data_IF_611631045557
#
_entry.id   IF_611631045557
#
_cell.length_a   1.000
_cell.length_b   1.000
_cell.length_c   1.000
_cell.angle_alpha   90.00
_cell.angle_beta   90.00
_cell.angle_gamma   90.00
#
_symmetry.space_group_name_H-M   'P 1'
#
loop_
_entity.id
_entity.type
_entity.pdbx_description
1 polymer ?
#
# COMPACT_ATOMS: atom_id res chain seq x y z
N UNK A 1 7.40 0.92 -42.74
CA UNK A 1 8.87 0.59 -42.08
C UNK A 1 9.10 1.77 -41.01
N UNK A 2 9.30 3.13 -41.37
CA UNK A 2 9.90 3.87 -40.37
C UNK A 2 9.56 4.08 -39.38
N UNK A 3 8.39 3.39 -38.52
CA UNK A 3 7.85 3.07 -37.38
C UNK A 3 7.97 2.03 -36.66
N UNK A 4 8.43 1.20 -37.30
CA UNK A 4 8.53 -0.42 -36.90
C UNK A 4 9.78 -0.56 -36.54
N UNK A 5 10.58 0.09 -37.15
CA UNK A 5 11.71 0.49 -37.27
C UNK A 5 12.47 1.51 -36.00
N UNK A 6 11.70 2.19 -36.18
CA UNK A 6 11.98 3.52 -34.55
C UNK A 6 11.49 2.53 -33.57
N UNK A 7 10.54 1.70 -33.39
CA UNK A 7 9.61 1.28 -32.08
C UNK A 7 10.37 0.49 -31.68
N UNK A 8 11.32 -0.33 -32.30
CA UNK A 8 12.70 -1.74 -32.30
C UNK A 8 13.93 -1.19 -32.23
N UNK A 9 14.11 0.21 -32.67
CA UNK A 9 15.56 0.74 -31.91
C UNK A 9 14.72 1.58 -30.27
N UNK A 10 13.61 1.91 -30.27
CA UNK A 10 13.32 2.48 -28.68
C UNK A 10 13.37 1.27 -27.80
N UNK A 11 13.21 0.10 -28.50
CA UNK A 11 12.98 -1.28 -27.06
C UNK A 11 14.22 -1.64 -26.90
N UNK A 12 15.21 -1.83 -28.03
CA UNK A 12 16.47 -2.00 -28.30
C UNK A 12 17.84 -1.57 -27.04
N UNK A 13 16.88 0.22 -26.93
CA UNK A 13 17.86 1.04 -26.17
C UNK A 13 17.51 1.10 -24.61
N UNK A 14 16.10 0.51 -24.54
CA UNK A 14 15.86 0.38 -22.95
C UNK A 14 15.92 -0.84 -22.54
N UNK A 15 16.34 -1.91 -23.13
CA UNK A 15 16.57 -3.35 -22.75
C UNK A 15 15.37 -3.67 -21.74
N UNK A 16 14.19 -3.58 -21.40
CA UNK A 16 13.09 -3.85 -21.03
C UNK A 16 12.18 -4.84 -21.86
N UNK A 17 12.24 -6.30 -21.08
CA UNK A 17 11.22 -7.10 -21.27
C UNK A 17 9.82 -6.84 -21.82
N UNK A 18 9.38 -5.58 -21.24
CA UNK A 18 7.49 -5.18 -21.11
C UNK A 18 7.78 -4.49 -22.57
N UNK A 19 8.76 -3.86 -22.48
CA UNK A 19 8.67 -2.74 -23.54
C UNK A 19 9.04 -3.25 -25.31
N UNK A 20 9.88 -4.85 -24.83
CA UNK A 20 9.85 -5.75 -26.69
C UNK A 20 8.96 -6.56 -26.53
N UNK A 21 7.88 -7.00 -26.12
CA UNK A 21 6.40 -7.57 -25.57
C UNK A 21 5.48 -6.42 -26.28
N UNK A 22 5.55 -4.91 -26.00
CA UNK A 22 4.65 -3.91 -26.48
C UNK A 22 5.28 -3.80 -27.70
N UNK A 23 6.07 -3.46 -28.22
CA UNK A 23 6.45 -3.32 -29.57
C UNK A 23 6.15 -4.49 -30.62
N UNK A 24 6.70 -5.36 -30.38
CA UNK A 24 6.01 -6.92 -30.97
C UNK A 24 4.58 -7.06 -31.39
N UNK A 25 3.70 -6.71 -30.27
CA UNK A 25 2.57 -6.93 -30.35
C UNK A 25 2.06 -5.67 -31.20
N UNK A 26 2.62 -4.34 -31.09
CA UNK A 26 1.88 -2.99 -31.66
C UNK A 26 2.28 -3.85 -33.35
N UNK A 27 3.48 -3.47 -33.64
CA UNK A 27 4.18 -4.20 -35.11
C UNK A 27 2.57 -5.42 -35.53
N UNK A 28 2.14 -6.19 -34.55
CA UNK A 28 1.92 -7.95 -35.18
C UNK A 28 0.52 -7.02 -35.50
N UNK A 29 -0.23 -6.34 -34.43
CA UNK A 29 -1.55 -5.61 -34.84
C UNK A 29 -1.44 -4.50 -35.45
N UNK A 30 -0.41 -3.99 -36.20
CA UNK A 30 -0.68 -3.18 -37.65
C UNK A 30 -0.69 -4.16 -38.69
N UNK A 31 -0.06 -5.36 -38.71
CA UNK A 31 0.42 -5.97 -39.58
C UNK A 31 -1.60 -7.03 -40.07
N UNK A 32 -2.17 -6.78 -39.18
CA UNK A 32 -3.48 -7.57 -39.23
C UNK A 32 -4.92 -6.58 -40.15
N UNK A 33 -4.60 -5.68 -40.02
CA UNK A 33 -5.52 -4.37 -40.36
C UNK A 33 -6.44 -4.59 -39.53
N UNK A 34 -6.67 -4.95 -38.24
CA UNK A 34 -7.72 -4.98 -37.09
C UNK A 34 -7.53 -3.68 -36.52
N UNK A 35 -8.48 -3.00 -36.15
CA UNK A 35 -8.85 -1.26 -35.58
C UNK A 35 -7.58 -1.43 -34.53
N UNK A 36 -6.87 -1.13 -35.44
CA UNK A 36 -5.44 -0.45 -33.79
C UNK A 36 -6.19 0.22 -33.15
N UNK A 37 -7.17 1.35 -33.31
CA UNK A 37 -7.17 2.27 -32.44
C UNK A 37 -8.37 2.27 -31.44
N UNK A 38 -9.17 0.85 -31.50
CA UNK A 38 -9.83 0.29 -30.78
C UNK A 38 -9.24 -0.83 -30.07
N UNK A 39 -7.83 -1.30 -30.34
CA UNK A 39 -7.18 -1.94 -29.78
C UNK A 39 -6.16 -1.11 -28.10
N UNK A 40 -6.10 0.18 -28.88
CA UNK A 40 -4.96 1.17 -28.26
C UNK A 40 -6.09 1.98 -27.07
N UNK A 41 -7.66 1.88 -27.89
CA UNK A 41 -8.53 2.59 -26.42
C UNK A 41 -8.93 1.60 -25.58
N UNK A 42 -9.05 0.03 -26.09
CA UNK A 42 -9.02 -0.59 -24.81
C UNK A 42 -8.09 -0.82 -23.55
N UNK A 43 -6.78 -0.69 -24.44
CA UNK A 43 -5.65 -0.47 -23.66
C UNK A 43 -5.88 0.91 -22.65
N UNK A 44 -5.85 1.60 -23.03
CA UNK A 44 -5.80 3.16 -22.52
C UNK A 44 -7.03 3.42 -21.38
N UNK A 45 -7.87 2.87 -22.02
CA UNK A 45 -9.60 2.29 -20.68
C UNK A 45 -8.78 1.41 -19.44
N UNK A 46 -8.13 0.61 -19.91
CA UNK A 46 -7.64 -0.94 -19.10
C UNK A 46 -6.64 0.18 -17.70
N UNK A 47 -5.63 0.98 -18.73
CA UNK A 47 -4.37 1.63 -17.57
C UNK A 47 -5.41 2.55 -16.63
N UNK A 48 -6.15 3.45 -17.44
CA UNK A 48 -6.83 4.65 -16.56
C UNK A 48 -7.88 4.19 -15.54
N UNK A 49 -8.59 2.95 -15.55
CA UNK A 49 -8.90 2.29 -14.52
C UNK A 49 -8.58 1.41 -13.84
N UNK A 50 -7.15 0.86 -14.24
CA UNK A 50 -6.22 0.45 -13.12
C UNK A 50 -5.44 1.91 -12.10
N UNK A 51 -5.68 3.14 -13.10
CA UNK A 51 -5.33 3.76 -11.97
C UNK A 51 -5.76 4.72 -11.11
N UNK A 52 -7.48 4.41 -11.24
CA UNK A 52 -8.86 5.02 -10.71
C UNK A 52 -8.86 3.94 -9.20
N UNK A 53 -8.44 2.50 -10.12
CA UNK A 53 -8.57 1.58 -8.45
C UNK A 53 -7.29 1.95 -7.55
N UNK A 54 -5.99 1.99 -8.54
CA UNK A 54 -5.11 2.08 -7.44
C UNK A 54 -5.04 3.56 -6.29
N UNK A 55 -5.81 4.35 -7.27
CA UNK A 55 -5.96 5.77 -6.41
C UNK A 55 -7.11 5.58 -4.97
N UNK A 56 -7.62 4.43 -5.42
CA UNK A 56 -9.11 4.24 -4.69
C UNK A 56 -8.56 2.96 -3.16
N UNK A 57 -7.75 2.57 -3.73
CA UNK A 57 -7.02 1.18 -2.72
C UNK A 57 -5.76 2.38 -2.13
N UNK A 58 -5.07 2.93 -2.47
CA UNK A 58 -4.11 4.03 -1.61
C UNK A 58 -5.12 4.87 -0.78
N UNK A 59 -6.38 5.32 -1.28
CA UNK A 59 -7.03 6.47 -0.27
C UNK A 59 -7.74 5.41 1.06
N UNK A 60 -8.00 4.28 0.59
CA UNK A 60 -8.85 3.05 1.28
C UNK A 60 -8.22 2.80 2.71
N UNK A 61 -7.01 2.67 2.34
CA UNK A 61 -5.69 2.03 2.94
C UNK A 61 -5.41 3.61 3.61
N UNK A 62 -5.00 4.21 3.51
CA UNK A 62 -4.97 5.74 4.55
C UNK A 62 -5.69 5.69 5.44
N UNK A 63 -6.81 5.57 5.39
CA UNK A 63 -8.11 5.67 5.72
C UNK A 63 -7.90 4.71 7.08
N UNK A 64 -7.85 3.52 6.65
CA UNK A 64 -7.49 2.17 7.41
C UNK A 64 -6.14 2.67 8.69
N UNK A 65 -5.21 3.10 8.14
CA UNK A 65 -4.35 4.06 8.41
C UNK A 65 -4.47 4.40 9.39
N UNK A 66 -5.16 5.87 9.01
CA UNK A 66 -5.43 6.95 10.38
C UNK A 66 -6.29 6.27 11.36
N UNK A 67 -7.09 5.36 11.52
CA UNK A 67 -7.74 4.71 12.39
C UNK A 67 -7.32 3.77 12.86
N UNK A 68 -6.20 3.03 12.66
CA UNK A 68 -5.37 2.05 13.28
C UNK A 68 -4.59 2.96 14.48
N UNK A 69 -4.03 3.76 13.94
CA UNK A 69 -3.01 4.88 14.86
C UNK A 69 -4.05 5.27 15.74
N UNK A 70 -5.18 5.77 15.70
CA UNK A 70 -6.07 6.22 16.63
C UNK A 70 -6.08 4.77 17.89
N UNK A 71 -6.43 4.29 17.15
CA UNK A 71 -6.85 2.97 17.63
C UNK A 71 -5.78 2.33 19.27
N UNK A 72 -4.37 2.34 18.31
CA UNK A 72 -3.10 1.40 18.80
C UNK A 72 -2.89 3.03 19.77
N UNK A 73 -3.42 4.06 19.48
CA UNK A 73 -3.18 5.45 20.54
C UNK A 73 -3.90 5.32 21.55
N UNK A 74 -5.29 4.31 21.80
CA UNK A 74 -6.11 4.37 22.74
C UNK A 74 -5.62 3.57 24.38
N UNK A 75 -5.05 2.80 24.62
CA UNK A 75 -4.60 2.11 25.59
C UNK A 75 -3.14 3.52 25.93
N UNK A 76 -2.67 3.61 25.38
CA UNK A 76 -1.47 4.86 26.35
C UNK A 76 -2.66 5.53 26.34
N UNK A 77 -3.40 6.49 26.02
CA UNK A 77 -4.28 7.70 26.37
C UNK A 77 -5.27 7.25 27.62
N UNK A 78 -5.82 6.14 27.40
CA UNK A 78 -6.39 5.76 28.74
C UNK A 78 -5.43 5.48 29.78
N UNK A 79 -4.16 5.19 30.02
CA UNK A 79 -3.59 4.70 30.82
C UNK A 79 -3.33 6.09 31.48
N UNK A 80 -2.92 7.13 30.39
CA UNK A 80 -2.74 8.16 31.33
C UNK A 80 -3.43 9.01 31.71
N UNK A 81 -4.95 8.76 31.31
CA UNK A 81 -6.33 9.72 31.85
C UNK A 81 -6.80 8.80 32.98
N UNK A 82 -6.29 7.80 33.25
CA UNK A 82 -6.69 6.98 33.99
C UNK A 82 -5.57 7.13 35.79
N UNK A 83 -4.63 7.39 35.34
CA UNK A 83 -3.47 7.76 35.97
C UNK A 83 -3.72 9.14 36.67
N UNK A 84 -4.37 10.45 35.88
CA UNK A 84 -4.51 11.77 36.39
C UNK A 84 -5.74 11.91 37.19
N UNK A 85 -6.99 10.47 36.88
CA UNK A 85 -8.22 10.38 37.64
C UNK A 85 -8.11 9.92 38.83
N UNK A 86 -7.45 8.57 38.55
CA UNK A 86 -7.27 7.64 39.98
C UNK A 86 -5.81 7.09 39.95
N UNK A 87 -4.85 7.89 40.49
CA UNK A 87 -3.73 7.24 40.32
C UNK A 87 -3.60 6.00 41.44
N UNK A 88 -3.94 5.77 42.64
CA UNK A 88 -4.32 4.76 43.72
C UNK A 88 -4.66 3.41 42.87
N UNK A 89 -5.70 3.48 42.03
CA UNK A 89 -5.65 2.37 40.84
C UNK A 89 -4.88 2.39 40.27
N UNK A 90 -3.87 2.76 39.57
CA UNK A 90 -3.31 2.98 38.89
C UNK A 90 -1.74 2.10 39.64
N UNK A 91 -1.61 2.58 40.71
CA UNK A 91 0.10 1.90 41.67
C UNK A 91 0.04 0.72 41.54
N UNK A 92 -0.67 -0.34 41.68
CA UNK A 92 -0.61 -1.93 41.47
C UNK A 92 0.01 -2.03 39.72
N UNK A 93 -0.47 -1.60 39.02
CA UNK A 93 0.07 -1.72 37.63
C UNK A 93 1.08 -1.32 37.49
N UNK A 94 2.22 -0.44 37.96
CA UNK A 94 3.32 -0.07 38.03
C UNK A 94 4.30 -1.43 39.26
N UNK A 95 3.98 -1.33 40.50
CA UNK A 95 4.89 -1.54 41.65
C UNK A 95 4.14 -3.37 41.58
N UNK A 96 3.68 -4.28 41.19
CA UNK A 96 3.40 -5.34 41.18
C UNK A 96 3.96 -6.06 40.60
N UNK A 97 3.81 -7.28 40.67
CA UNK A 97 4.77 -8.34 39.38
C UNK A 97 3.51 -8.28 38.33
N UNK A 98 2.45 -8.92 38.99
CA UNK A 98 1.59 -8.96 37.77
C UNK A 98 1.07 -8.14 36.99
N UNK A 99 1.10 -6.42 37.56
CA UNK A 99 0.75 -4.95 36.51
C UNK A 99 2.11 -5.05 35.48
N UNK A 100 3.40 -5.23 35.97
CA UNK A 100 4.55 -4.81 35.52
C UNK A 100 4.47 -6.09 33.76
N UNK A 101 3.51 -7.40 34.30
CA UNK A 101 3.57 -8.67 33.41
C UNK A 101 2.39 -8.14 32.06
N UNK A 102 1.72 -6.99 32.63
CA UNK A 102 0.10 -7.01 31.72
C UNK A 102 0.75 -5.67 30.77
N UNK A 103 1.47 -4.81 31.85
CA UNK A 103 2.09 -3.82 30.83
C UNK A 103 2.88 -3.94 30.07
N UNK A 104 4.10 -5.22 30.15
CA UNK A 104 4.68 -5.37 29.09
C UNK A 104 4.10 -6.29 27.79
N UNK A 105 2.75 -7.30 28.13
CA UNK A 105 1.55 -7.41 27.16
C UNK A 105 1.20 -7.05 26.60
N UNK A 106 0.65 -5.72 27.17
CA UNK A 106 0.23 -4.05 26.14
C UNK A 106 0.98 -3.86 25.52
N UNK A 107 2.61 -3.39 25.86
CA UNK A 107 3.47 -2.95 24.76
C UNK A 107 3.90 -4.04 23.93
N UNK A 108 3.95 -5.15 24.01
CA UNK A 108 4.33 -6.55 23.23
C UNK A 108 3.12 -6.07 21.99
N UNK A 109 1.83 -6.51 22.39
CA UNK A 109 0.55 -5.92 21.89
C UNK A 109 0.78 -4.99 20.67
N UNK A 110 1.28 -3.76 21.22
CA UNK A 110 0.77 -2.48 21.09
C UNK A 110 2.28 -2.63 19.68
N UNK A 111 3.14 -2.89 19.57
CA UNK A 111 4.59 -3.38 19.27
C UNK A 111 4.33 -3.99 17.79
N UNK A 112 3.46 -5.16 17.93
CA UNK A 112 3.29 -6.27 16.99
C UNK A 112 1.93 -5.35 16.00
N UNK A 113 0.83 -4.34 16.55
CA UNK A 113 0.07 -3.91 16.01
C UNK A 113 0.78 -2.35 15.02
N UNK A 114 1.72 -2.04 15.70
CA UNK A 114 2.14 -1.13 14.98
C UNK A 114 2.91 -1.63 13.71
N UNK A 115 4.09 -2.63 14.04
CA UNK A 115 4.41 -3.49 12.98
C UNK A 115 3.71 -4.05 11.93
N UNK A 116 2.15 -4.57 12.17
CA UNK A 116 1.64 -4.73 10.95
C UNK A 116 0.70 -3.28 10.62
N UNK A 117 0.20 -2.42 10.67
CA UNK A 117 0.23 -1.57 10.35
C UNK A 117 1.61 -0.92 9.23
N UNK A 118 2.84 -0.63 9.80
CA UNK A 118 3.67 -0.61 8.92
C UNK A 118 4.13 -1.52 7.50
N UNK A 119 3.60 -2.65 7.99
CA UNK A 119 3.64 -3.58 6.93
C UNK A 119 2.54 -3.71 5.68
N UNK A 120 1.63 -3.16 6.37
CA UNK A 120 0.15 -2.55 4.91
C UNK A 120 0.67 -1.51 4.79
N UNK A 121 1.12 -0.72 5.00
CA UNK A 121 1.42 0.77 4.54
C UNK A 121 3.00 0.10 3.84
N UNK A 122 3.89 -0.44 4.03
CA UNK A 122 4.99 -0.80 2.80
C UNK A 122 4.48 -1.68 1.32
N UNK A 123 2.81 -1.82 1.23
CA UNK A 123 2.90 -2.68 -0.05
C UNK A 123 2.33 -1.54 -1.13
N UNK A 124 2.44 -0.65 -0.91
CA UNK A 124 2.51 0.93 -1.75
C UNK A 124 3.64 0.84 -2.12
N UNK A 125 4.63 0.07 -3.06
CA UNK A 125 4.54 0.73 -4.65
C UNK A 125 5.09 -1.06 -5.05
#
# INVERSE_FOLDING_TARGET
>A
SSIEDALNNLSARIESEELKIAVVSINIARKSGGNLSEILFHISDTIRERERIKRKVSALTSQGKMSGIIIGALPLLLALILYKIDPEMMRPLFNTFMGQLVLLGVLFMELIGFVWIKRIIAIDV
#
